data_IF_678846859683
#
_entry.id   IF_678846859683
#
_cell.length_a   1.000
_cell.length_b   1.000
_cell.length_c   1.000
_cell.angle_alpha   90.00
_cell.angle_beta   90.00
_cell.angle_gamma   90.00
#
_symmetry.space_group_name_H-M   'P 1'
#
loop_
_entity.id
_entity.type
_entity.pdbx_description
1 polymer ?
#
# COMPACT_ATOMS: atom_id res chain seq x y z
N UNK A 1 26.75 -45.56 16.80
CA UNK A 1 26.14 -43.94 17.36
C UNK A 1 26.96 -42.75 17.03
N UNK A 2 26.46 -42.11 15.72
CA UNK A 2 27.21 -41.41 14.67
C UNK A 2 26.00 -39.76 14.57
N UNK A 3 26.40 -38.75 15.45
CA UNK A 3 25.23 -37.81 15.36
C UNK A 3 25.71 -37.41 14.06
N UNK A 4 24.69 -36.82 13.08
CA UNK A 4 24.89 -36.12 12.21
C UNK A 4 24.24 -34.78 12.22
N UNK A 5 24.75 -33.75 12.46
CA UNK A 5 24.67 -32.68 12.91
C UNK A 5 24.46 -32.08 10.92
N UNK A 6 23.28 -31.59 10.78
CA UNK A 6 22.51 -31.26 9.65
C UNK A 6 22.79 -29.99 10.18
N UNK A 7 23.94 -28.67 9.48
CA UNK A 7 23.88 -27.19 9.71
C UNK A 7 22.64 -26.66 8.59
N UNK A 8 21.46 -26.16 9.51
CA UNK A 8 20.30 -25.58 8.50
C UNK A 8 21.00 -23.95 8.17
N UNK A 9 20.53 -24.40 7.23
CA UNK A 9 20.98 -22.74 6.44
C UNK A 9 19.87 -21.69 6.77
N UNK A 10 20.16 -20.74 7.51
CA UNK A 10 19.57 -19.35 7.90
C UNK A 10 19.21 -19.32 6.42
N UNK A 11 17.96 -19.31 5.63
CA UNK A 11 17.63 -18.55 4.32
C UNK A 11 16.49 -17.63 5.38
N UNK A 12 16.98 -16.25 5.62
CA UNK A 12 16.60 -15.43 5.47
C UNK A 12 15.49 -15.32 4.63
N UNK A 13 14.71 -15.93 4.75
CA UNK A 13 13.30 -15.66 4.13
C UNK A 13 12.17 -14.28 4.66
N UNK A 14 12.65 -13.22 4.04
CA UNK A 14 11.96 -12.09 4.76
C UNK A 14 10.37 -12.20 4.34
N UNK A 15 9.84 -13.31 5.21
CA UNK A 15 8.21 -13.13 5.17
C UNK A 15 8.01 -11.63 6.20
N UNK A 16 7.40 -11.27 4.90
CA UNK A 16 6.68 -9.79 5.07
C UNK A 16 5.17 -10.36 6.16
N UNK A 17 5.23 -9.72 6.98
CA UNK A 17 4.05 -10.36 7.66
C UNK A 17 2.85 -9.76 7.18
N UNK A 18 2.29 -11.04 6.61
CA UNK A 18 1.03 -10.66 6.16
C UNK A 18 -0.25 -10.12 7.15
N UNK A 19 -0.58 -8.77 7.01
CA UNK A 19 -1.08 -8.40 8.22
C UNK A 19 -2.85 -8.67 8.15
N UNK A 20 -2.81 -9.67 8.90
CA UNK A 20 -4.80 -10.07 8.68
C UNK A 20 -4.90 -9.31 9.29
N UNK A 21 -6.06 -8.72 8.32
CA UNK A 21 -7.24 -7.82 8.98
C UNK A 21 -8.40 -8.58 8.68
N UNK A 22 -9.58 -8.23 9.48
CA UNK A 22 -10.96 -9.08 8.86
C UNK A 22 -11.79 -8.14 8.01
N UNK A 23 -12.67 -9.05 7.78
CA UNK A 23 -13.52 -8.06 6.80
C UNK A 23 -14.18 -6.56 7.15
N UNK A 24 -14.80 -7.38 8.73
CA UNK A 24 -15.36 -6.03 9.15
C UNK A 24 -14.50 -4.59 9.59
N UNK A 25 -13.51 -5.25 10.12
CA UNK A 25 -12.46 -4.05 10.43
C UNK A 25 -11.74 -3.39 9.06
N UNK A 26 -11.73 -3.98 7.46
CA UNK A 26 -11.61 -3.33 6.70
C UNK A 26 -12.88 -2.53 6.18
N UNK A 27 -14.17 -2.89 6.57
CA UNK A 27 -14.99 -1.92 6.03
C UNK A 27 -15.56 -0.87 6.71
N UNK A 28 -15.11 -0.99 8.73
CA UNK A 28 -15.11 -0.15 9.07
C UNK A 28 -14.00 0.59 8.86
N UNK A 29 -12.99 0.90 8.31
CA UNK A 29 -12.02 1.10 8.15
C UNK A 29 -12.13 1.99 6.61
N UNK A 30 -12.81 1.16 5.77
CA UNK A 30 -13.07 1.93 4.55
C UNK A 30 -13.90 3.03 4.95
N UNK A 31 -15.11 2.52 5.03
CA UNK A 31 -16.64 3.53 5.40
C UNK A 31 -15.67 4.83 6.19
N UNK A 32 -14.98 5.01 6.97
CA UNK A 32 -14.29 6.12 7.58
C UNK A 32 -12.86 6.54 7.11
N UNK A 33 -12.36 6.14 6.23
CA UNK A 33 -11.20 6.79 5.77
C UNK A 33 -12.02 7.97 4.54
N UNK A 34 -11.12 9.04 3.81
CA UNK A 34 -10.90 9.55 2.83
C UNK A 34 -10.86 9.43 1.92
N UNK A 35 -9.44 8.22 1.98
CA UNK A 35 -8.78 7.75 0.56
C UNK A 35 -7.77 6.28 0.64
N UNK A 36 -8.10 6.06 -0.30
CA UNK A 36 -7.70 4.44 -0.79
C UNK A 36 -6.07 4.26 -0.01
N UNK A 37 -5.57 5.40 0.40
CA UNK A 37 -3.70 5.74 0.96
C UNK A 37 -4.34 5.33 2.58
N UNK A 38 -5.05 6.59 2.96
CA UNK A 38 -5.78 6.36 4.50
C UNK A 38 -6.26 5.25 4.80
N UNK A 39 -6.75 3.99 4.00
CA UNK A 39 -7.14 3.11 4.65
C UNK A 39 -5.80 2.15 4.66
N UNK A 40 -4.81 1.96 3.79
CA UNK A 40 -3.51 1.44 3.52
C UNK A 40 -2.19 1.59 4.67
N UNK A 41 -2.78 2.79 5.18
CA UNK A 41 -1.99 3.49 6.03
C UNK A 41 -2.42 3.38 7.70
N UNK A 42 -3.88 3.22 7.69
CA UNK A 42 -4.70 2.47 8.74
C UNK A 42 -4.20 1.33 9.44
N UNK A 43 -4.69 0.44 8.35
CA UNK A 43 -4.66 -0.85 8.51
C UNK A 43 -3.29 -1.49 7.99
N UNK A 44 -1.91 -1.20 7.76
CA UNK A 44 -0.75 -1.24 7.87
C UNK A 44 -0.66 -1.95 6.12
N UNK A 45 -1.58 -2.03 4.95
CA UNK A 45 -1.68 -3.00 4.38
C UNK A 45 -1.24 -2.20 3.33
N UNK A 46 -0.36 -3.41 2.21
CA UNK A 46 -0.10 -2.45 0.46
C UNK A 46 -1.45 -2.13 0.11
N UNK A 47 -1.10 -0.95 -0.47
CA UNK A 47 -2.02 0.29 -1.56
C UNK A 47 -2.91 -0.69 -2.13
N UNK A 48 -2.05 -1.71 -2.73
CA UNK A 48 -2.60 -2.81 -3.96
C UNK A 48 -3.06 -3.63 -3.70
N UNK A 49 -3.17 -4.21 -1.92
CA UNK A 49 -3.96 -5.65 -1.33
C UNK A 49 -5.17 -4.77 -0.88
N UNK A 50 -5.19 -3.03 -0.41
CA UNK A 50 -6.41 -2.94 -0.50
C UNK A 50 -7.57 -2.63 -1.46
N UNK A 51 -7.05 -2.03 -2.91
CA UNK A 51 -7.79 -2.44 -4.01
C UNK A 51 -8.25 -2.86 -4.55
N UNK A 52 -7.63 -4.53 -4.09
CA UNK A 52 -7.57 -5.80 -4.34
C UNK A 52 -8.99 -6.46 -3.73
N UNK A 53 -8.68 -6.15 -2.59
CA UNK A 53 -9.51 -6.63 -1.05
C UNK A 53 -10.91 -5.90 -1.55
N UNK A 54 -10.81 -4.51 -1.52
CA UNK A 54 -12.35 -3.50 -2.29
C UNK A 54 -12.55 -4.36 -3.80
N UNK A 55 -11.84 -4.59 -4.35
CA UNK A 55 -12.77 -5.22 -5.81
C UNK A 55 -13.32 -6.48 -5.30
N UNK A 56 -12.89 -7.52 -4.73
CA UNK A 56 -13.25 -8.68 -4.13
C UNK A 56 -14.57 -8.21 -3.77
N UNK A 57 -14.63 -7.81 -2.58
CA UNK A 57 -15.59 -7.29 -1.80
C UNK A 57 -16.78 -6.89 -2.79
N UNK A 58 -16.54 -5.88 -3.59
CA UNK A 58 -18.12 -5.29 -4.64
C UNK A 58 -18.57 -6.39 -5.56
N UNK A 59 -17.45 -7.63 -5.84
CA UNK A 59 -17.41 -8.39 -6.70
C UNK A 59 -18.52 -9.36 -5.60
N UNK A 60 -18.77 -9.37 -4.67
CA UNK A 60 -19.82 -10.63 -3.50
C UNK A 60 -20.93 -9.21 -3.05
N UNK A 61 -21.05 -8.40 -3.70
CA UNK A 61 -22.16 -7.61 -3.24
C UNK A 61 -21.75 -6.56 -2.27
N UNK A 62 -21.26 -6.32 -1.82
CA UNK A 62 -20.95 -5.66 -0.78
C UNK A 62 -20.56 -4.15 -1.40
N UNK A 63 -21.50 -3.15 -1.41
CA UNK A 63 -21.78 -2.39 -1.84
C UNK A 63 -20.35 -1.04 -1.26
N UNK A 64 -19.18 -0.98 -0.85
CA UNK A 64 -18.40 -0.03 -0.33
C UNK A 64 -18.67 1.18 -1.13
N UNK A 65 -18.10 2.52 -0.51
CA UNK A 65 -18.10 3.34 -0.60
C UNK A 65 -16.97 4.21 -1.88
N UNK A 66 -17.82 4.85 -2.81
CA UNK A 66 -16.79 5.19 -3.83
C UNK A 66 -14.98 6.39 -3.24
N UNK A 67 -14.17 6.13 -3.14
CA UNK A 67 -13.31 7.19 -3.49
C UNK A 67 -13.30 7.74 -4.58
N UNK A 68 -12.97 9.59 -4.16
CA UNK A 68 -13.11 10.30 -5.47
C UNK A 68 -11.52 9.92 -5.93
N UNK A 69 -11.47 9.68 -7.32
CA UNK A 69 -10.40 9.65 -8.19
C UNK A 69 -9.82 10.53 -8.35
N UNK A 70 -8.24 10.74 -8.03
CA UNK A 70 -7.33 11.66 -8.19
C UNK A 70 -7.09 12.20 -9.67
N UNK A 71 -8.03 12.41 -10.30
CA UNK A 71 -7.41 12.68 -11.56
C UNK A 71 -7.35 14.53 -11.89
N UNK A 72 -6.26 14.50 -10.82
CA UNK A 72 -5.30 15.57 -10.93
C UNK A 72 -4.54 15.44 -12.16
N UNK A 73 -4.66 16.16 -13.35
CA UNK A 73 -3.49 16.13 -14.56
C UNK A 73 -2.20 16.66 -14.16
N UNK A 74 -1.86 16.18 -13.89
CA UNK A 74 -0.08 16.96 -13.55
C UNK A 74 0.14 18.12 -14.45
N UNK A 75 -0.23 19.08 -14.61
CA UNK A 75 -0.02 20.61 -15.16
C UNK A 75 1.12 20.55 -15.33
N UNK A 76 1.63 21.74 -16.57
CA UNK A 76 2.63 22.49 -16.94
C UNK A 76 3.23 22.90 -15.73
N UNK A 77 2.81 23.32 -14.84
CA UNK A 77 2.98 24.30 -13.45
C UNK A 77 3.70 23.27 -12.39
N UNK A 78 2.98 22.06 -12.34
CA UNK A 78 3.70 20.79 -11.37
C UNK A 78 4.45 20.55 -12.32
N UNK A 79 4.90 20.03 -13.23
CA UNK A 79 6.00 20.10 -13.78
C UNK A 79 7.25 20.93 -13.62
N UNK A 80 6.95 22.75 -13.98
CA UNK A 80 8.33 23.37 -13.41
C UNK A 80 8.50 23.34 -12.33
N UNK A 81 7.45 23.27 -11.27
CA UNK A 81 8.09 23.06 -9.90
C UNK A 81 8.90 22.11 -9.41
N UNK A 82 8.95 20.99 -9.87
CA UNK A 82 10.00 19.67 -9.75
C UNK A 82 10.87 20.00 -10.46
N UNK A 83 11.02 20.31 -11.60
CA UNK A 83 12.32 20.73 -12.52
C UNK A 83 13.18 21.93 -11.86
N UNK A 84 11.95 22.80 -10.98
CA UNK A 84 13.05 23.97 -9.92
C UNK A 84 13.80 23.11 -8.79
N UNK A 85 12.97 21.96 -8.03
CA UNK A 85 13.40 21.50 -7.33
C UNK A 85 14.52 21.07 -7.48
N UNK A 86 14.82 19.82 -8.86
CA UNK A 86 15.90 19.15 -9.31
C UNK A 86 17.20 19.67 -8.94
N UNK A 87 17.03 21.17 -9.99
CA UNK A 87 18.02 22.06 -9.98
C UNK A 87 18.26 22.63 -8.12
N UNK A 88 17.25 23.10 -7.67
CA UNK A 88 18.07 23.07 -6.19
C UNK A 88 18.80 22.72 -5.35
N UNK A 89 18.42 21.14 -5.72
CA UNK A 89 19.03 19.78 -5.16
C UNK A 89 20.39 19.33 -5.61
N UNK A 90 20.34 19.53 -7.33
CA UNK A 90 21.67 19.46 -7.38
C UNK A 90 22.81 20.42 -7.83
N UNK A 91 22.09 21.48 -7.11
CA UNK A 91 23.57 22.80 -7.34
C UNK A 91 24.81 22.63 -6.11
N UNK A 92 24.54 21.85 -5.52
CA UNK A 92 25.25 21.14 -4.27
C UNK A 92 26.69 20.50 -4.70
N UNK A 93 27.21 20.03 -6.10
CA UNK A 93 28.28 19.47 -6.66
C UNK A 93 29.20 20.84 -7.54
#
# INVERSE_FOLDING_TARGET
>A
MSEQTVANEETEVSTETRVFVDDETFISTWEQAGSKADVADALGMKPASVDQRARQMRKNGVNLKEFPKRNGKKGAEYWARMEALRLSLGADE
#
